data_IF_542249326188
#
_entry.id   IF_542249326188
#
_cell.length_a   1.000
_cell.length_b   1.000
_cell.length_c   1.000
_cell.angle_alpha   90.00
_cell.angle_beta   90.00
_cell.angle_gamma   90.00
#
_symmetry.space_group_name_H-M   'P 1'
#
loop_
_entity.id
_entity.type
_entity.pdbx_description
1 polymer ?
#
# COMPACT_ATOMS: atom_id res chain seq x y z
N UNK A 1 5.79 -6.29 17.48
CA UNK A 1 5.84 -6.35 16.94
C UNK A 1 6.05 -5.63 16.67
N UNK A 2 5.15 -6.05 16.23
CA UNK A 2 5.72 -5.36 15.86
C UNK A 2 4.67 -4.48 15.83
N UNK A 3 4.55 -4.48 15.51
CA UNK A 3 3.76 -3.42 14.84
C UNK A 3 3.94 -3.48 14.99
N UNK A 4 3.51 -2.88 14.98
CA UNK A 4 3.66 -2.65 14.44
C UNK A 4 3.39 -1.73 14.92
N UNK A 5 3.07 -1.87 15.11
CA UNK A 5 3.39 -1.78 15.31
C UNK A 5 3.79 -1.37 15.37
N UNK A 6 3.31 -1.92 15.62
CA UNK A 6 4.25 -1.10 15.53
C UNK A 6 4.25 -1.44 14.81
N UNK A 7 4.01 -1.61 14.96
CA UNK A 7 4.82 -1.48 14.18
C UNK A 7 4.82 -1.34 14.06
N UNK A 8 5.08 -1.50 14.18
CA UNK A 8 6.06 -1.35 13.83
C UNK A 8 6.44 -1.36 13.86
N UNK A 9 6.48 -1.94 13.77
CA UNK A 9 7.37 -1.48 13.58
C UNK A 9 7.41 -1.51 13.10
N UNK A 10 7.56 -1.59 13.43
CA UNK A 10 8.65 -1.56 12.94
C UNK A 10 8.90 -1.87 12.30
N UNK A 11 8.74 -1.96 11.84
CA UNK A 11 8.98 -2.35 10.94
C UNK A 11 9.50 -2.07 10.73
N UNK A 12 10.65 -1.69 11.16
CA UNK A 12 10.62 -1.61 10.06
C UNK A 12 11.04 -1.88 9.41
N UNK A 13 11.30 -1.32 9.36
CA UNK A 13 11.49 -1.40 8.49
C UNK A 13 12.25 -0.64 7.74
N UNK A 14 12.32 -0.33 6.83
CA UNK A 14 12.60 -0.29 6.04
C UNK A 14 13.24 0.60 5.31
N UNK A 15 13.67 0.92 4.03
CA UNK A 15 14.37 1.97 3.39
C UNK A 15 15.17 2.59 2.36
N UNK A 16 15.51 1.58 1.89
CA UNK A 16 16.02 1.74 0.88
C UNK A 16 15.52 1.07 -0.54
N UNK A 17 16.12 1.23 -2.01
CA UNK A 17 15.22 0.80 -2.63
C UNK A 17 15.51 -0.79 -2.58
N UNK A 18 16.32 -1.28 -1.85
CA UNK A 18 16.76 -2.83 -1.34
C UNK A 18 15.45 -3.20 -1.04
N UNK A 19 14.50 -2.10 -0.05
CA UNK A 19 13.77 -2.93 1.14
C UNK A 19 12.54 -2.59 0.38
N UNK A 20 12.25 -2.20 -0.88
CA UNK A 20 11.23 -2.61 -2.00
C UNK A 20 10.94 -3.66 -2.55
N UNK A 21 12.25 -4.95 -2.50
CA UNK A 21 12.19 -6.13 -2.94
C UNK A 21 12.01 -6.98 -1.83
N UNK A 22 11.82 -6.86 -0.54
CA UNK A 22 12.05 -7.77 0.66
C UNK A 22 10.17 -7.65 0.24
N UNK A 23 10.06 -9.00 0.98
CA UNK A 23 8.48 -9.69 1.31
C UNK A 23 7.85 -8.84 2.32
N UNK A 24 6.67 -8.95 1.91
CA UNK A 24 5.29 -7.85 2.58
C UNK A 24 5.11 -8.83 3.68
N UNK A 25 4.68 -8.16 5.01
CA UNK A 25 4.25 -8.47 6.14
C UNK A 25 2.84 -9.10 5.67
N UNK A 26 2.27 -10.48 6.14
CA UNK A 26 0.96 -10.95 6.21
C UNK A 26 0.45 -11.56 7.90
N UNK A 27 -0.81 -11.15 7.92
CA UNK A 27 -1.07 -10.90 8.91
C UNK A 27 -2.89 -11.99 8.76
N UNK A 28 -2.59 -13.15 9.20
CA UNK A 28 -3.94 -13.49 8.90
C UNK A 28 -5.02 -13.00 9.95
N UNK A 29 -6.30 -13.03 9.30
CA UNK A 29 -7.60 -12.46 10.10
C UNK A 29 -8.66 -13.62 10.06
N UNK A 30 -9.52 -13.91 10.82
CA UNK A 30 -11.10 -14.99 11.04
C UNK A 30 -11.76 -15.22 9.99
N UNK A 31 -12.06 -14.13 8.95
CA UNK A 31 -12.14 -14.45 7.48
C UNK A 31 -11.93 -14.65 6.47
N UNK A 32 -10.65 -15.09 6.67
CA UNK A 32 -9.91 -15.72 5.77
C UNK A 32 -9.35 -14.74 4.49
N UNK A 33 -9.07 -13.77 5.43
CA UNK A 33 -8.80 -12.61 4.55
C UNK A 33 -7.05 -12.63 5.24
N UNK A 34 -6.43 -12.01 4.50
CA UNK A 34 -4.73 -11.89 4.77
C UNK A 34 -4.49 -10.70 4.69
N UNK A 35 -4.34 -10.33 5.43
CA UNK A 35 -3.65 -8.70 5.25
C UNK A 35 -2.27 -8.42 4.96
N UNK A 36 -1.86 -7.59 4.13
CA UNK A 36 -0.52 -7.48 3.60
C UNK A 36 -0.24 -6.48 3.56
N UNK A 37 1.12 -6.28 4.21
CA UNK A 37 1.83 -4.58 3.80
C UNK A 37 2.81 -4.66 3.09
N UNK A 38 2.79 -3.53 2.05
CA UNK A 38 3.39 -3.64 1.18
C UNK A 38 3.88 -2.18 1.22
N UNK A 39 5.55 -2.19 0.61
CA UNK A 39 5.85 -0.47 0.33
C UNK A 39 5.64 -0.32 -1.31
N UNK A 40 5.29 0.87 -1.14
CA UNK A 40 4.62 1.46 -2.37
C UNK A 40 5.42 2.58 -3.14
N UNK A 41 4.77 2.62 -4.12
CA UNK A 41 5.75 4.30 -5.00
C UNK A 41 4.59 5.01 -5.81
N UNK A 42 4.40 6.21 -5.38
CA UNK A 42 3.24 6.74 -6.36
C UNK A 42 4.21 6.99 -7.45
N UNK A 43 3.20 6.68 -9.02
CA UNK A 43 3.84 6.43 -10.11
C UNK A 43 3.15 8.01 -10.82
N UNK A 44 1.96 8.07 -10.02
CA UNK A 44 1.40 9.45 -10.69
C UNK A 44 -0.15 9.89 -10.26
N UNK A 45 -0.87 10.99 -10.01
CA UNK A 45 -1.95 10.84 -9.50
C UNK A 45 -2.33 11.97 -10.56
N UNK A 46 -3.53 12.26 -10.58
CA UNK A 46 -4.43 12.62 -11.55
C UNK A 46 -5.91 12.94 -11.18
N UNK A 47 -6.30 14.36 -11.50
CA UNK A 47 -7.70 14.57 -11.08
C UNK A 47 -8.53 13.73 -12.26
N UNK A 48 -9.53 13.20 -11.76
CA UNK A 48 -10.99 12.45 -12.17
C UNK A 48 -11.85 13.25 -11.99
N UNK A 49 -12.50 13.97 -12.63
CA UNK A 49 -13.77 14.93 -12.76
C UNK A 49 -14.50 14.68 -12.25
N UNK A 50 -15.01 13.48 -13.23
CA UNK A 50 -16.37 12.78 -13.50
C UNK A 50 -16.89 12.39 -12.05
N UNK A 51 -15.73 11.83 -11.01
CA UNK A 51 -16.03 11.86 -9.57
C UNK A 51 -15.80 12.58 -8.64
N UNK A 52 -14.62 13.59 -8.69
CA UNK A 52 -14.45 14.51 -7.91
C UNK A 52 -13.10 14.19 -7.47
N UNK A 53 -12.83 13.24 -7.66
CA UNK A 53 -11.47 12.79 -7.04
C UNK A 53 -10.34 12.20 -7.45
N UNK A 54 -8.99 12.35 -6.81
CA UNK A 54 -8.05 12.17 -7.38
C UNK A 54 -7.61 10.68 -7.68
N UNK A 55 -7.20 10.36 -8.62
CA UNK A 55 -6.42 8.53 -8.80
C UNK A 55 -5.53 8.78 -8.84
N UNK A 56 -5.11 8.07 -7.71
CA UNK A 56 -3.26 7.97 -7.66
C UNK A 56 -2.98 6.79 -7.68
N UNK A 57 -2.62 6.16 -8.87
CA UNK A 57 -1.31 5.00 -9.14
C UNK A 57 -0.42 4.72 -8.45
N UNK A 58 -0.28 3.60 -7.55
CA UNK A 58 1.08 3.48 -6.47
C UNK A 58 1.68 2.13 -7.41
N UNK A 59 2.75 1.57 -7.10
CA UNK A 59 3.54 0.82 -7.39
C UNK A 59 4.06 0.32 -6.67
N UNK A 60 4.37 -1.46 -6.59
CA UNK A 60 4.53 -2.10 -5.74
C UNK A 60 6.11 -2.26 -6.01
N UNK A 61 6.88 -3.06 -5.00
CA UNK A 61 8.40 -4.04 -5.58
C UNK A 61 8.40 -4.99 -6.43
N UNK A 62 6.84 -5.82 -6.82
CA UNK A 62 7.04 -6.53 -7.52
C UNK A 62 6.86 -5.86 -8.85
N UNK A 63 6.64 -4.70 -9.16
CA UNK A 63 5.88 -3.93 -10.23
C UNK A 63 4.23 -3.98 -10.81
N UNK A 64 3.51 -4.72 -9.78
CA UNK A 64 2.44 -4.15 -10.12
C UNK A 64 1.74 -2.80 -9.41
N UNK A 65 0.58 -2.60 -10.72
CA UNK A 65 0.22 -0.95 -10.45
C UNK A 65 -1.01 -1.23 -9.75
N UNK A 66 -1.70 -0.35 -8.76
CA UNK A 66 -2.93 -0.41 -7.79
C UNK A 66 -3.24 1.16 -8.00
N UNK A 67 -4.40 1.26 -8.27
CA UNK A 67 -5.47 2.54 -8.38
C UNK A 67 -5.67 2.76 -6.66
N UNK A 68 -5.69 4.01 -6.52
CA UNK A 68 -6.32 4.55 -4.83
C UNK A 68 -7.11 5.69 -5.09
N UNK A 69 -7.87 6.05 -4.19
CA UNK A 69 -8.75 7.43 -4.29
C UNK A 69 -8.60 7.69 -3.48
N UNK A 70 -8.50 9.24 -3.50
CA UNK A 70 -8.34 10.81 -2.59
C UNK A 70 -8.96 11.59 -3.10
N UNK A 71 -9.77 12.14 -2.00
CA UNK A 71 -10.58 13.29 -2.11
C UNK A 71 -9.21 14.81 -2.53
N UNK A 72 -8.44 14.72 -1.59
CA UNK A 72 -7.47 15.96 -1.71
C UNK A 72 -6.19 15.51 -2.90
N UNK A 73 -5.71 16.50 -3.29
CA UNK A 73 -4.72 16.93 -3.92
C UNK A 73 -3.11 16.33 -3.01
N UNK A 74 -3.29 15.44 -2.54
CA UNK A 74 -2.16 15.20 -1.44
C UNK A 74 -0.90 14.69 -1.93
N UNK A 75 -0.67 13.84 -2.85
CA UNK A 75 -0.06 12.61 -3.46
C UNK A 75 0.85 13.03 -4.67
N UNK A 76 1.98 12.84 -4.52
CA UNK A 76 2.63 13.48 -5.53
C UNK A 76 3.64 12.35 -5.87
N UNK A 77 3.86 12.20 -7.75
CA UNK A 77 4.89 11.21 -7.80
C UNK A 77 6.30 11.18 -7.28
N UNK A 78 7.05 10.06 -7.05
CA UNK A 78 7.93 9.78 -6.46
C UNK A 78 7.63 9.50 -4.72
N UNK A 79 6.19 10.19 -4.22
CA UNK A 79 6.12 9.56 -2.48
C UNK A 79 5.98 8.03 -2.59
N UNK A 80 6.74 7.41 -1.14
CA UNK A 80 6.64 6.11 -1.35
C UNK A 80 5.89 6.08 0.33
N UNK A 81 5.02 5.04 0.61
CA UNK A 81 3.57 4.65 1.54
C UNK A 81 3.78 3.93 1.81
N UNK A 82 3.68 3.17 2.52
CA UNK A 82 3.04 1.54 3.12
C UNK A 82 1.72 1.50 3.00
N UNK A 83 0.98 0.49 2.09
CA UNK A 83 -0.48 0.36 2.11
C UNK A 83 -0.50 -1.03 2.55
N UNK A 84 -1.96 -1.05 3.15
CA UNK A 84 -2.48 -2.52 2.95
C UNK A 84 -3.60 -3.40 2.18
N UNK A 85 -2.82 -4.17 1.81
CA UNK A 85 -3.73 -5.18 0.83
C UNK A 85 -4.63 -6.48 1.66
N UNK A 86 -5.64 -6.79 1.16
CA UNK A 86 -6.24 -8.04 1.61
C UNK A 86 -6.22 -8.80 0.47
N UNK A 87 -5.83 -10.00 0.73
CA UNK A 87 -5.88 -10.95 -0.29
C UNK A 87 -6.73 -12.14 0.36
N UNK A 88 -7.41 -13.07 -0.48
CA UNK A 88 -8.95 -13.53 0.09
C UNK A 88 -7.80 -14.75 -0.55
N UNK A 89 -8.26 -16.19 0.77
CA UNK A 89 -7.61 -17.30 0.67
C UNK A 89 -8.22 -18.10 -0.15
N UNK A 90 -9.53 -18.00 -0.18
CA UNK A 90 -10.12 -19.02 -1.32
C UNK A 90 -10.07 -18.65 -2.94
N UNK A 91 -9.91 -17.15 -3.26
CA UNK A 91 -9.88 -17.20 -4.33
C UNK A 91 -8.67 -16.21 -4.77
N UNK A 92 -7.66 -16.14 -4.18
CA UNK A 92 -6.40 -15.24 -4.71
C UNK A 92 -6.48 -13.96 -5.01
N UNK A 93 -7.72 -13.35 -4.93
CA UNK A 93 -7.83 -12.04 -5.12
C UNK A 93 -7.31 -10.87 -4.47
N UNK A 94 -6.45 -9.98 -4.51
CA UNK A 94 -5.73 -9.70 -3.99
C UNK A 94 -6.37 -7.43 -4.15
N UNK A 95 -6.92 -7.48 -3.25
CA UNK A 95 -7.33 -5.57 -3.20
C UNK A 95 -6.67 -4.68 -2.72
N UNK A 96 -6.28 -3.50 -3.25
CA UNK A 96 -6.31 -2.25 -2.04
C UNK A 96 -6.98 -1.95 -1.08
N UNK A 97 -6.55 -1.82 -0.04
CA UNK A 97 -7.44 -1.70 1.08
C UNK A 97 -7.33 -0.01 1.77
N UNK A 98 -6.62 0.33 1.99
CA UNK A 98 -5.86 1.33 2.90
C UNK A 98 -4.15 1.84 2.27
N UNK A 99 -4.41 3.15 2.53
CA UNK A 99 -3.17 3.73 2.82
C UNK A 99 -2.78 3.49 4.46
N UNK A 100 -1.84 2.91 5.20
CA UNK A 100 -1.12 3.04 6.63
C UNK A 100 -0.46 3.34 6.83
N UNK A 101 0.64 4.27 6.19
CA UNK A 101 1.52 5.55 6.50
C UNK A 101 1.35 6.94 6.08
N UNK A 102 1.88 7.82 6.37
CA UNK A 102 1.93 9.02 5.84
C UNK A 102 3.40 8.50 4.64
N UNK A 103 3.46 9.86 3.77
CA UNK A 103 4.22 9.46 2.94
C UNK A 103 5.56 9.85 3.45
N UNK A 104 6.87 9.20 2.98
CA UNK A 104 8.05 9.31 3.10
C UNK A 104 9.44 9.39 2.10
#
# INVERSE_FOLDING_TARGET
>A
MLTIASIMLALSVLTTSADLCKPYISVPTECGIVEEYRECEVVESRYDGSRGVYVVTVKTADGQLWDMLDGEDYWRKGDRMVACFDRYEDTGVVELNAVCTDKY
#
